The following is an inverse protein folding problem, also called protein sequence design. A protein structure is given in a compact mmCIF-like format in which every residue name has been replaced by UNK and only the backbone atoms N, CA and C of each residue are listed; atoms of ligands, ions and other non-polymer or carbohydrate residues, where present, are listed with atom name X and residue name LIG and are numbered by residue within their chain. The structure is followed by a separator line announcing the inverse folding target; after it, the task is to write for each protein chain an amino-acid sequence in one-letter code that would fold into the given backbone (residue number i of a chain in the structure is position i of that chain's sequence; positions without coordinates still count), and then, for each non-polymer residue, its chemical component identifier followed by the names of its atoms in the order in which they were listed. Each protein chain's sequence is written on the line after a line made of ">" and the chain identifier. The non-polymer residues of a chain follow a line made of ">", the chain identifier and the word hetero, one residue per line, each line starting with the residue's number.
data_IF_270535095905
#
_entry.id   IF_270535095905
#
_cell.length_a   1.000
_cell.length_b   1.000
_cell.length_c   1.000
_cell.angle_alpha   90.00
_cell.angle_beta   90.00
_cell.angle_gamma   90.00
#
_symmetry.space_group_name_H-M   'P 1'
#
loop_
_entity.id
_entity.type
_entity.pdbx_description
1 polymer ?
#
# COMPACT_ATOMS: atom_id res chain seq x y z
N UNK A 1 -11.78 -3.74 19.20
CA UNK A 1 -10.72 -4.00 19.43
C UNK A 1 -10.06 -4.77 21.23
N UNK A 2 -9.34 -5.72 20.97
CA UNK A 2 -9.06 -6.21 22.70
C UNK A 2 -8.09 -5.25 23.16
N UNK A 3 -7.93 -5.10 24.37
CA UNK A 3 -7.09 -4.04 24.67
C UNK A 3 -5.25 -4.52 24.35
N UNK A 4 -4.91 -5.66 24.85
CA UNK A 4 -3.58 -6.15 24.21
C UNK A 4 -3.41 -5.59 22.97
N UNK A 5 -4.19 -6.02 21.68
CA UNK A 5 -3.91 -5.72 20.72
C UNK A 5 -3.66 -4.20 20.43
N UNK A 6 -4.70 -3.64 21.17
CA UNK A 6 -4.49 -2.27 20.78
C UNK A 6 -3.17 -1.74 21.42
N UNK A 7 -2.56 -1.99 22.30
CA UNK A 7 -1.44 -1.70 22.84
C UNK A 7 -0.75 -1.91 22.01
N UNK A 8 0.13 -3.25 21.69
CA UNK A 8 0.45 -3.50 20.45
C UNK A 8 0.71 -3.04 18.98
N UNK A 9 -0.83 -2.29 18.60
CA UNK A 9 -0.87 -1.67 17.02
C UNK A 9 -0.47 -0.60 17.61
N UNK A 10 -0.73 0.30 18.57
CA UNK A 10 -0.14 1.63 19.18
C UNK A 10 1.49 1.55 19.42
N UNK A 11 1.90 0.73 19.88
CA UNK A 11 3.86 0.84 19.97
C UNK A 11 3.87 0.28 18.39
N UNK A 12 3.49 -0.05 17.40
CA UNK A 12 4.23 -0.66 16.02
C UNK A 12 3.81 0.75 15.10
N UNK A 13 2.85 0.97 15.21
CA UNK A 13 2.26 2.45 14.46
C UNK A 13 3.46 3.65 14.79
N UNK A 14 3.47 3.61 16.17
CA UNK A 14 4.91 4.58 16.94
C UNK A 14 5.78 4.17 16.21
N UNK A 15 6.41 2.78 16.47
CA UNK A 15 8.03 2.75 15.88
C UNK A 15 7.95 2.71 13.84
N UNK A 16 7.12 2.94 13.72
CA UNK A 16 7.12 2.69 12.03
C UNK A 16 7.25 4.37 11.94
N UNK A 17 6.65 4.92 12.29
CA UNK A 17 6.47 6.27 12.34
C UNK A 17 8.07 7.08 12.50
N UNK A 18 8.95 6.35 13.67
CA UNK A 18 9.73 6.54 14.14
C UNK A 18 10.89 6.58 13.24
N UNK A 19 10.69 5.35 12.59
CA UNK A 19 11.53 4.70 11.68
C UNK A 19 11.74 5.76 10.56
N UNK A 20 10.65 6.26 10.23
CA UNK A 20 10.46 7.57 8.91
C UNK A 20 10.09 6.13 7.70
N UNK A 21 9.25 5.32 7.96
CA UNK A 21 9.09 4.23 6.60
C UNK A 21 8.26 5.01 5.72
N UNK A 22 7.66 5.81 5.67
CA UNK A 22 6.17 6.23 5.13
C UNK A 22 6.76 7.41 4.28
N UNK A 23 8.32 7.64 4.84
CA UNK A 23 8.80 8.88 4.34
C UNK A 23 10.04 8.71 3.22
N UNK A 24 9.88 7.25 3.17
CA UNK A 24 10.47 6.65 2.02
C UNK A 24 9.91 7.41 0.62
N UNK A 25 10.98 7.52 -0.97
CA UNK A 25 10.43 7.94 -1.82
C UNK A 25 9.43 6.75 -2.29
N UNK A 26 7.99 7.66 -2.65
CA UNK A 26 7.05 6.96 -3.26
C UNK A 26 6.49 5.71 -2.52
N UNK A 27 6.71 5.52 -1.24
CA UNK A 27 6.17 4.92 0.00
C UNK A 27 4.32 4.20 -0.57
N UNK A 28 3.78 5.74 -0.53
CA UNK A 28 2.52 5.90 -0.37
C UNK A 28 2.02 5.19 -1.85
N UNK A 29 2.74 5.63 -3.16
CA UNK A 29 2.35 4.98 -4.37
C UNK A 29 2.77 3.37 -4.17
N UNK A 30 3.53 2.99 -3.86
CA UNK A 30 3.67 1.26 -3.80
C UNK A 30 2.99 0.82 -2.95
N UNK A 31 2.63 1.52 -1.85
CA UNK A 31 1.74 0.86 -0.78
C UNK A 31 0.75 0.68 -1.49
N UNK A 32 -0.15 1.82 -1.81
CA UNK A 32 -1.54 1.60 -2.82
C UNK A 32 -1.32 0.18 -3.74
N UNK A 33 -0.44 0.34 -4.81
CA UNK A 33 -0.38 -0.63 -5.39
C UNK A 33 -0.41 -1.61 -5.14
N UNK A 34 0.29 -2.23 -3.80
CA UNK A 34 0.47 -3.51 -3.36
C UNK A 34 -1.07 -3.85 -2.68
N UNK A 35 -1.82 -2.68 -1.96
CA UNK A 35 -2.99 -2.43 -1.46
C UNK A 35 -4.20 -3.18 -2.65
N UNK A 36 -3.93 -2.42 -3.76
CA UNK A 36 -4.90 -3.24 -5.15
C UNK A 36 -4.38 -4.47 -5.59
N UNK A 37 -3.22 -4.72 -5.84
CA UNK A 37 -2.85 -5.96 -6.24
C UNK A 37 -3.10 -7.09 -5.33
N UNK A 38 -3.13 -6.88 -3.99
CA UNK A 38 -3.82 -7.88 -3.20
C UNK A 38 -4.82 -8.38 -3.19
N UNK A 39 -5.83 -7.03 -2.71
CA UNK A 39 -7.53 -7.10 -2.63
C UNK A 39 -7.88 -7.29 -3.99
N UNK A 40 -7.18 -7.30 -5.48
CA UNK A 40 -7.71 -8.18 -6.71
C UNK A 40 -7.26 -9.90 -6.59
N UNK A 41 -6.19 -9.81 -6.01
CA UNK A 41 -5.68 -11.15 -5.93
C UNK A 41 -6.96 -12.30 -4.67
N UNK A 42 -7.38 -11.91 -4.14
CA UNK A 42 -8.71 -11.98 -3.37
C UNK A 42 -9.15 -12.66 -3.93
N UNK A 43 -9.93 -12.09 -5.12
CA UNK A 43 -10.88 -12.47 -5.79
C UNK A 43 -10.73 -13.25 -7.38
N UNK A 44 -9.29 -13.69 -7.26
CA UNK A 44 -8.83 -14.32 -8.13
C UNK A 44 -7.69 -13.87 -9.54
N UNK A 45 -7.38 -12.17 -9.23
CA UNK A 45 -5.92 -11.72 -10.17
C UNK A 45 -5.22 -12.59 -9.56
N UNK A 46 -3.98 -13.13 -10.69
CA UNK A 46 -2.88 -13.44 -10.83
C UNK A 46 -1.91 -12.41 -10.55
N UNK A 47 -2.16 -11.08 -11.19
CA UNK A 47 -1.44 -9.82 -11.10
C UNK A 47 -0.44 -9.73 -10.23
N UNK A 48 0.75 -9.69 -10.60
CA UNK A 48 1.82 -9.32 -9.58
C UNK A 48 1.96 -7.86 -8.98
N UNK A 49 2.61 -7.61 -8.33
CA UNK A 49 3.16 -6.50 -7.65
C UNK A 49 3.67 -5.61 -8.94
N UNK A 50 5.00 -6.30 -9.50
CA UNK A 50 5.71 -5.87 -10.34
C UNK A 50 4.86 -5.61 -11.79
N UNK A 51 4.18 -6.11 -11.67
CA UNK A 51 3.19 -6.56 -13.31
C UNK A 51 2.19 -5.17 -13.11
N UNK A 52 1.42 -5.05 -11.89
CA UNK A 52 0.70 -3.75 -11.50
C UNK A 52 1.54 -2.84 -11.37
N UNK A 53 2.55 -2.51 -11.30
CA UNK A 53 3.35 -1.19 -11.07
C UNK A 53 3.32 -1.11 -12.81
N UNK A 54 3.88 -1.54 -13.69
CA UNK A 54 4.32 -1.46 -14.80
C UNK A 54 2.67 -1.14 -15.61
N UNK A 55 2.02 -1.85 -15.67
CA UNK A 55 0.64 -1.22 -15.82
C UNK A 55 -0.02 -0.26 -15.65
N UNK A 56 0.18 0.34 -14.21
CA UNK A 56 -0.57 1.69 -13.38
C UNK A 56 0.98 3.28 -14.35
N UNK A 57 2.27 2.69 -13.67
CA UNK A 57 2.79 3.77 -14.06
C UNK A 57 3.11 3.56 -15.76
N UNK A 58 3.25 2.83 -16.83
CA UNK A 58 3.36 2.55 -17.85
C UNK A 58 2.89 2.15 -19.42
N UNK A 59 1.48 1.86 -18.90
CA UNK A 59 0.46 1.30 -19.44
C UNK A 59 1.07 -0.25 -19.96
N UNK A 60 1.91 -0.66 -19.21
CA UNK A 60 2.38 -1.78 -19.96
C UNK A 60 1.64 -3.01 -19.74
N UNK A 61 0.93 -3.87 -20.07
CA UNK A 61 0.35 -4.98 -20.08
C UNK A 61 1.01 -6.59 -20.04
N UNK A 62 0.94 -7.67 -19.20
CA UNK A 62 1.62 -8.67 -18.82
C UNK A 62 0.97 -9.52 -20.20
N UNK A 63 1.20 -10.04 -20.94
CA UNK A 63 0.81 -10.97 -21.96
C UNK A 63 0.62 -12.81 -21.49
N UNK A 64 1.42 -12.23 -19.70
CA UNK A 64 0.93 -14.24 -19.19
C UNK A 64 -0.03 -13.73 -18.45
N UNK A 65 -1.22 -12.35 -18.15
CA UNK A 65 -2.46 -12.61 -17.68
C UNK A 65 -3.33 -11.95 -18.73
N UNK A 66 -4.76 -12.83 -17.99
CA UNK A 66 -5.92 -11.96 -18.89
C UNK A 66 -6.30 -10.60 -18.98
N UNK A 67 -7.14 -9.95 -20.03
CA UNK A 67 -7.42 -8.85 -20.30
C UNK A 67 -8.15 -8.06 -18.66
N UNK A 68 -9.04 -9.63 -18.56
CA UNK A 68 -9.99 -9.49 -16.88
C UNK A 68 -9.23 -9.01 -15.77
N UNK A 69 -7.91 -9.77 -15.88
CA UNK A 69 -7.33 -9.92 -14.37
C UNK A 69 -6.46 -8.32 -14.54
N UNK A 70 -5.90 -7.80 -15.83
CA UNK A 70 -5.53 -6.52 -15.56
C UNK A 70 -6.81 -5.64 -15.61
N UNK A 71 -7.34 -5.23 -16.25
CA UNK A 71 -8.91 -4.24 -16.22
C UNK A 71 -9.21 -4.39 -14.44
N UNK A 72 -9.42 -5.62 -14.34
CA UNK A 72 -9.83 -5.30 -12.36
C UNK A 72 -8.50 -4.71 -11.78
N UNK A 73 -7.47 -4.47 -11.99
CA UNK A 73 -6.64 -3.93 -11.44
C UNK A 73 -6.67 -2.03 -12.14
N UNK A 74 -6.90 -2.19 -13.03
CA UNK A 74 -7.17 -0.49 -13.25
C UNK A 74 -8.24 -0.29 -12.89
N UNK A 75 -9.91 -0.97 -12.96
CA UNK A 75 -10.72 -0.24 -12.31
C UNK A 75 -10.47 -0.26 -10.57
N UNK A 76 -10.12 -0.95 -9.94
CA UNK A 76 -9.68 -0.51 -8.61
C UNK A 76 -8.87 0.37 -8.71
N UNK A 77 -7.70 0.72 -9.05
CA UNK A 77 -7.28 2.14 -8.73
C UNK A 77 -8.09 3.23 -8.94
N UNK A 78 -8.35 3.09 -9.93
CA UNK A 78 -9.56 3.92 -10.22
C UNK A 78 -10.53 4.92 -9.79
N UNK A 79 -11.38 3.38 -9.00
CA UNK A 79 -11.82 3.65 -8.09
C UNK A 79 -11.29 4.08 -6.29
N UNK A 80 -9.68 3.37 -6.33
CA UNK A 80 -9.43 4.75 -5.59
C UNK A 80 -9.00 5.85 -5.67
N UNK A 81 -8.86 6.79 -6.88
CA UNK A 81 -8.42 7.98 -6.94
C UNK A 81 -9.59 8.46 -6.65
N UNK A 82 -11.18 8.21 -7.25
CA UNK A 82 -12.02 8.63 -7.26
C UNK A 82 -12.60 9.05 -5.57
N UNK A 83 -12.19 7.68 -4.66
CA UNK A 83 -12.76 7.37 -3.77
C UNK A 83 -12.33 8.39 -2.85
N UNK A 84 -10.71 9.03 -2.94
CA UNK A 84 -9.57 9.80 -1.95
C UNK A 84 -10.35 10.83 -2.41
N UNK A 85 -10.49 11.52 -3.41
CA UNK A 85 -10.77 12.74 -3.27
C UNK A 85 -12.13 13.19 -2.97
N UNK A 86 -13.25 12.42 -2.64
CA UNK A 86 -14.70 12.45 -1.86
C UNK A 86 -14.02 12.61 -0.35
N UNK A 87 -13.57 11.64 0.27
CA UNK A 87 -13.02 11.15 1.41
C UNK A 87 -12.38 12.58 1.97
N UNK A 88 -11.52 13.14 1.42
CA UNK A 88 -10.44 13.55 1.69
C UNK A 88 -11.03 14.59 2.24
N UNK A 89 -11.90 15.33 1.50
CA UNK A 89 -13.02 16.79 1.56
C UNK A 89 -13.76 16.71 2.43
N UNK A 90 -14.07 15.60 3.50
CA UNK A 90 -14.73 14.86 4.26
C UNK A 90 -16.18 14.95 4.19
N UNK A 91 -16.53 14.69 3.07
CA UNK A 91 -17.89 14.16 2.15
C UNK A 91 -18.47 13.55 3.15
N UNK A 92 -19.80 13.64 3.40
CA UNK A 92 -20.56 12.66 3.49
C UNK A 92 -20.87 11.25 2.81
N UNK A 93 -20.49 9.82 2.97
CA UNK A 93 -20.84 8.98 2.44
C UNK A 93 -22.95 8.56 2.15
N UNK A 94 -22.57 8.48 0.87
CA UNK A 94 -24.47 8.49 0.94
C UNK A 94 -24.69 7.23 -0.52
N UNK A 95 -25.72 7.03 -0.20
CA UNK A 95 -25.70 5.23 -0.74
C UNK A 95 -25.66 6.20 -2.25
N UNK A 96 -25.88 6.81 -2.91
CA UNK A 96 -25.58 7.56 -4.19
C UNK A 96 -24.38 7.16 -4.75
N UNK A 97 -23.20 8.15 -3.88
CA UNK A 97 -22.02 8.14 -3.65
C UNK A 97 -21.49 6.21 -3.59
N UNK A 98 -21.61 5.60 -2.70
CA UNK A 98 -21.53 3.89 -2.79
C UNK A 98 -21.81 3.21 -3.98
N UNK A 99 -22.65 3.51 -4.61
CA UNK A 99 -23.40 2.89 -5.76
C UNK A 99 -22.07 3.29 -6.97
N UNK A 100 -21.85 5.46 -6.95
CA UNK A 100 -20.99 5.69 -8.23
C UNK A 100 -19.54 4.80 -7.92
N UNK A 101 -18.99 4.41 -6.49
CA UNK A 101 -17.68 4.30 -6.23
C UNK A 101 -17.54 2.71 -6.71
N UNK A 102 -18.61 1.65 -6.38
CA UNK A 102 -18.85 0.44 -6.54
C UNK A 102 -18.73 0.51 -8.22
N UNK A 103 -19.37 1.52 -9.17
CA UNK A 103 -19.55 1.43 -10.48
C UNK A 103 -18.31 1.52 -10.89
N UNK A 104 -17.02 2.45 -10.31
CA UNK A 104 -15.56 2.62 -10.43
C UNK A 104 -14.95 1.26 -10.44
N UNK A 105 -15.11 0.04 -9.16
CA UNK A 105 -14.37 -0.59 -9.16
C UNK A 105 -15.00 -1.73 -10.21
N UNK A 106 -16.24 -1.53 -10.60
CA UNK A 106 -16.59 -3.11 -12.07
C UNK A 106 -16.91 -2.01 -12.98
N UNK A 107 -15.98 -1.15 -13.26
CA UNK A 107 -16.41 -0.38 -14.88
C UNK A 107 -16.14 -0.63 -15.90
N UNK A 108 -14.80 -2.06 -15.88
CA UNK A 108 -14.62 -2.94 -17.07
C UNK A 108 -15.42 -4.37 -16.98
N UNK A 109 -15.08 -4.68 -15.88
CA UNK A 109 -15.08 -5.94 -15.37
C UNK A 109 -16.69 -6.73 -14.89
N UNK A 110 -17.38 -5.32 -14.64
CA UNK A 110 -19.37 -5.92 -14.18
C UNK A 110 -19.90 -6.45 -15.47
N UNK A 111 -21.01 -6.95 -15.00
CA UNK A 111 -21.97 -7.77 -15.93
C UNK A 111 -23.29 -7.32 -16.02
N UNK A 112 -23.81 -7.49 -17.06
CA UNK A 112 -25.52 -7.45 -16.63
C UNK A 112 -26.03 -8.21 -16.16
N UNK A 113 -27.49 -8.32 -15.77
CA UNK A 113 -27.78 -9.59 -14.79
C UNK A 113 -29.45 -8.94 -15.62
N UNK A 114 -29.99 -10.16 -15.60
CA UNK A 114 -31.60 -10.60 -15.81
C UNK A 114 -31.96 -11.56 -14.63
N UNK A 115 -32.99 -10.75 -13.82
CA UNK A 115 -33.38 -11.70 -12.93
C UNK A 115 -35.42 -11.28 -13.06
N UNK A 116 -36.06 -12.11 -11.92
CA UNK A 116 -37.23 -11.84 -11.68
C UNK A 116 -37.81 -10.28 -11.06
N UNK A 117 -36.42 -9.82 -10.41
CA UNK A 117 -36.65 -8.37 -10.09
C UNK A 117 -36.23 -7.04 -11.17
N UNK A 118 -36.16 -7.34 -12.24
CA UNK A 118 -35.78 -6.69 -13.23
C UNK A 118 -34.08 -6.80 -13.56
N UNK A 119 -33.82 -6.27 -14.34
CA UNK A 119 -32.60 -5.97 -15.13
C UNK A 119 -31.53 -4.76 -14.19
N UNK A 120 -30.99 -5.15 -14.03
CA UNK A 120 -29.61 -4.43 -13.68
C UNK A 120 -27.77 -4.59 -13.90
N UNK A 121 -26.81 -3.82 -13.90
CA UNK A 121 -25.85 -3.37 -13.82
C UNK A 121 -24.76 -3.79 -12.65
N UNK A 122 -24.12 -4.57 -12.95
CA UNK A 122 -22.77 -4.10 -11.70
C UNK A 122 -21.71 -3.32 -12.26
N UNK A 123 -21.62 -3.05 -13.63
CA UNK A 123 -20.91 -2.05 -14.20
C UNK A 123 -21.06 -0.34 -13.91
N UNK A 124 -22.45 -0.59 -13.96
CA UNK A 124 -23.17 1.04 -13.09
C UNK A 124 -23.38 1.04 -11.90
N UNK A 125 -22.62 0.00 -10.81
CA UNK A 125 -22.74 -0.06 -9.50
C UNK A 125 -23.97 -0.26 -8.92
N UNK A 126 -25.35 -0.43 -9.59
CA UNK A 126 -26.69 -0.92 -9.44
C UNK A 126 -26.99 -2.18 -8.65
N UNK A 127 -27.71 -1.82 -6.91
CA UNK A 127 -27.80 -2.91 -6.41
C UNK A 127 -28.78 -4.20 -6.84
N UNK A 128 -28.54 -4.93 -6.48
CA UNK A 128 -28.61 -6.17 -6.97
C UNK A 128 -30.41 -6.63 -7.14
N UNK A 129 -30.69 -7.13 -7.62
CA UNK A 129 -32.68 -7.59 -7.23
C UNK A 129 -32.42 -8.78 -7.57
N UNK A 130 -31.62 -9.55 -7.20
CA UNK A 130 -31.56 -10.96 -6.81
C UNK A 130 -31.07 -11.39 -5.24
N UNK A 131 -31.31 -12.47 -4.52
CA UNK A 131 -30.73 -12.99 -3.63
C UNK A 131 -29.41 -13.52 -4.26
N UNK A 132 -29.07 -13.80 -3.07
CA UNK A 132 -27.35 -14.38 -3.03
C UNK A 132 -27.16 -14.93 -1.95
N UNK A 133 -26.30 -15.59 -2.08
CA UNK A 133 -25.28 -16.79 -0.65
C UNK A 133 -24.21 -16.59 -0.67
N UNK A 134 -23.24 -16.96 0.10
CA UNK A 134 -21.66 -16.78 0.78
C UNK A 134 -21.30 -18.04 0.37
N UNK A 135 -20.82 -18.26 -1.19
CA UNK A 135 -20.47 -18.92 -1.98
C UNK A 135 -21.35 -20.31 -2.08
N UNK A 136 -21.19 -21.59 -2.51
CA UNK A 136 -21.97 -22.58 -2.49
C UNK A 136 -21.98 -23.43 -1.14
N UNK A 137 -23.40 -23.58 -0.43
CA UNK A 137 -23.59 -23.65 0.30
C UNK A 137 -23.82 -22.87 2.14
N UNK A 138 -23.28 -21.87 1.49
CA UNK A 138 -23.44 -20.96 2.78
C UNK A 138 -24.86 -20.47 2.91
N UNK A 139 -24.64 -19.17 3.87
CA UNK A 139 -25.92 -18.61 4.45
C UNK A 139 -26.01 -17.65 3.68
N UNK A 140 -27.21 -17.40 2.84
CA UNK A 140 -28.62 -16.32 2.38
C UNK A 140 -27.50 -14.78 3.01
N UNK A 141 -27.36 -14.16 1.80
CA UNK A 141 -27.57 -12.63 2.52
C UNK A 141 -28.91 -12.37 2.60
N UNK A 142 -28.82 -10.96 3.04
CA UNK A 142 -30.67 -10.37 3.18
C UNK A 142 -31.01 -10.72 2.33
N UNK A 143 -32.41 -10.08 2.04
CA UNK A 143 -33.48 -10.02 0.81
C UNK A 143 -32.87 -9.00 -0.03
N UNK A 144 -32.75 -8.86 -1.20
CA UNK A 144 -32.10 -7.23 -2.09
C UNK A 144 -33.44 -6.18 -1.97
N UNK A 145 -34.86 -6.61 -1.32
CA UNK A 145 -35.88 -5.96 -1.26
C UNK A 145 -35.62 -5.01 -0.04
N UNK A 146 -34.88 -5.19 0.90
CA UNK A 146 -34.13 -4.73 1.57
C UNK A 146 -32.79 -4.25 1.78
N UNK A 147 -31.86 -4.43 0.95
CA UNK A 147 -31.04 -3.64 0.65
C UNK A 147 -31.13 -2.04 0.56
N UNK A 148 -31.76 -1.30 0.20
CA UNK A 148 -32.27 0.03 -0.12
C UNK A 148 -32.00 0.46 1.32
N UNK A 149 -33.07 0.18 1.63
CA UNK A 149 -33.34 1.02 3.00
C UNK A 149 -32.42 0.58 4.50
N UNK A 150 -31.59 -0.99 4.13
CA UNK A 150 -30.22 -1.16 5.25
C UNK A 150 -28.90 -0.33 4.93
N UNK A 151 -28.79 0.11 3.21
CA UNK A 151 -27.61 0.62 2.63
C UNK A 151 -27.93 2.44 3.50
N UNK A 152 -28.78 2.62 3.13
CA UNK A 152 -29.38 4.34 3.71
C UNK A 152 -28.48 4.44 5.59
N UNK A 153 -29.54 3.55 6.14
CA UNK A 153 -29.31 3.08 7.59
C UNK A 153 -27.79 2.59 7.99
N UNK A 154 -27.20 1.62 6.90
CA UNK A 154 -25.37 2.10 6.96
C UNK A 154 -24.97 3.11 6.78
N UNK A 155 -25.60 3.95 6.04
CA UNK A 155 -24.56 5.16 5.78
C UNK A 155 -24.73 6.79 6.67
N UNK A 156 -26.26 6.25 7.59
CA UNK A 156 -26.11 7.51 7.56
C UNK A 156 -25.52 7.10 9.73
N UNK A 157 -25.88 5.65 10.15
CA UNK A 157 -25.06 5.15 11.09
C UNK A 157 -23.44 5.52 10.60
N UNK A 158 -22.66 5.09 9.56
CA UNK A 158 -21.13 5.52 9.51
C UNK A 158 -21.09 7.23 9.62
N UNK A 159 -22.14 8.00 8.90
CA UNK A 159 -21.78 9.21 9.24
C UNK A 159 -21.80 9.83 10.86
N UNK A 160 -22.47 9.62 11.32
CA UNK A 160 -22.78 9.79 12.97
C UNK A 160 -21.21 9.33 13.43
N UNK A 161 -20.90 8.21 13.45
CA UNK A 161 -19.83 7.26 14.14
C UNK A 161 -18.20 8.15 13.66
N UNK A 162 -18.22 8.22 12.00
CA UNK A 162 -17.22 9.26 11.92
C UNK A 162 -17.07 10.68 12.37
N UNK A 163 -18.26 11.37 12.33
CA UNK A 163 -18.14 12.49 13.64
C UNK A 163 -18.01 12.60 14.58
N UNK A 164 -18.50 11.53 15.83
CA UNK A 164 -17.94 11.31 16.83
C UNK A 164 -16.80 10.73 17.23
N UNK A 165 -16.08 10.08 16.11
CA UNK A 165 -14.73 9.61 16.41
C UNK A 165 -13.14 10.64 16.76
N UNK A 166 -12.62 10.60 17.98
CA UNK A 166 -11.16 11.44 18.27
C UNK A 166 -10.56 11.17 17.14
N UNK A 167 -10.17 12.07 16.14
CA UNK A 167 -9.04 11.89 15.36
C UNK A 167 -7.54 11.49 16.30
N UNK A 168 -7.29 11.67 17.27
CA UNK A 168 -6.03 11.04 18.00
C UNK A 168 -6.43 9.50 18.58
N UNK A 169 -7.64 9.07 18.30
CA UNK A 169 -7.87 7.55 18.61
C UNK A 169 -7.30 6.79 17.28
N UNK A 170 -6.22 6.67 17.05
CA UNK A 170 -5.67 5.45 16.20
C UNK A 170 -6.86 4.05 16.25
N UNK A 171 -6.39 3.84 17.58
CA UNK A 171 -7.47 2.28 17.81
C UNK A 171 -8.89 2.31 17.11
N UNK A 172 -9.34 3.30 17.79
CA UNK A 172 -11.19 3.60 17.70
C UNK A 172 -11.42 3.97 15.71
N UNK A 173 -10.81 4.45 14.62
CA UNK A 173 -10.45 4.83 13.92
C UNK A 173 -10.29 3.47 13.25
N UNK A 174 -9.21 2.67 13.61
CA UNK A 174 -9.43 1.20 13.05
C UNK A 174 -10.31 0.42 13.57
N UNK A 175 -11.30 0.45 14.25
CA UNK A 175 -12.28 -0.51 14.63
C UNK A 175 -13.51 0.55 14.10
N UNK A 176 -13.73 1.45 13.21
CA UNK A 176 -14.66 2.31 12.78
C UNK A 176 -14.35 1.30 10.95
N UNK A 177 -12.88 1.73 10.68
CA UNK A 177 -12.94 1.28 9.27
C UNK A 177 -13.46 -0.52 9.25
N UNK A 178 -12.91 -0.99 9.95
CA UNK A 178 -13.49 -2.33 10.52
C UNK A 178 -14.75 -2.59 10.59
N UNK A 179 -15.35 -1.86 11.15
CA UNK A 179 -16.69 -2.05 11.26
C UNK A 179 -17.49 -1.82 10.07
N UNK A 180 -17.24 -0.54 8.95
CA UNK A 180 -17.57 -0.48 8.05
C UNK A 180 -17.83 -1.40 7.07
N UNK A 181 -16.70 -2.21 6.96
CA UNK A 181 -16.03 -2.74 6.04
C UNK A 181 -17.36 -4.21 6.35
N UNK A 182 -17.11 -4.37 7.24
CA UNK A 182 -17.99 -6.21 7.73
C UNK A 182 -19.68 -5.01 7.65
N UNK A 183 -19.99 -4.39 8.26
CA UNK A 183 -21.59 -4.38 7.98
C UNK A 183 -21.60 -4.13 6.14
N UNK A 184 -21.25 -3.21 5.31
CA UNK A 184 -21.34 -3.38 4.14
C UNK A 184 -20.99 -4.56 3.58
N UNK A 185 -20.35 -5.48 3.85
CA UNK A 185 -20.30 -7.10 3.16
C UNK A 185 -21.41 -7.66 3.71
N UNK A 186 -21.75 -7.70 4.40
CA UNK A 186 -22.76 -8.03 5.41
C UNK A 186 -24.25 -7.74 4.54
N UNK A 187 -24.46 -6.65 4.33
CA UNK A 187 -25.47 -6.12 3.34
C UNK A 187 -25.54 -6.53 2.11
N UNK A 188 -24.35 -7.08 1.86
CA UNK A 188 -23.40 -7.30 0.36
C UNK A 188 -24.83 -6.46 -0.93
N UNK A 189 -24.26 -5.34 -1.03
CA UNK A 189 -25.64 -4.67 -1.79
C UNK A 189 -25.82 -4.29 -3.53
N UNK A 190 -24.25 -5.39 -4.08
CA UNK A 190 -24.45 -5.48 -5.27
C UNK A 190 -24.06 -7.39 -5.67
N UNK A 191 -24.25 -7.60 -7.15
CA UNK A 191 -23.97 -8.64 -7.55
C UNK A 191 -22.72 -9.44 -7.10
N UNK A 192 -22.06 -8.47 -7.82
CA UNK A 192 -20.13 -8.84 -7.83
C UNK A 192 -19.53 -7.27 -7.04
N UNK A 193 -18.13 -7.68 -6.86
CA UNK A 193 -17.74 -6.17 -6.15
C UNK A 193 -17.22 -5.99 -5.00
N UNK A 194 -18.43 -6.69 -4.21
CA UNK A 194 -18.83 -6.34 -2.75
C UNK A 194 -17.38 -6.55 -2.03
N UNK A 195 -16.20 -7.89 -1.96
CA UNK A 195 -15.16 -7.53 -1.45
C UNK A 195 -14.51 -6.58 -1.99
N UNK A 196 -14.07 -6.36 -2.76
CA UNK A 196 -13.14 -5.32 -3.17
C UNK A 196 -13.72 -3.92 -3.16
N UNK A 197 -14.90 -3.45 -3.03
CA UNK A 197 -16.03 -2.67 -2.30
C UNK A 197 -15.95 -1.95 -1.17
N UNK A 198 -15.62 -2.73 -0.24
CA UNK A 198 -15.51 -2.97 1.13
C UNK A 198 -14.23 -2.83 1.53
N UNK A 199 -13.44 -3.37 1.08
CA UNK A 199 -11.85 -2.97 1.42
C UNK A 199 -11.23 -1.96 0.66
N UNK A 200 -11.81 -1.12 0.03
CA UNK A 200 -11.64 0.46 -0.33
C UNK A 200 -12.34 1.12 0.46
N UNK A 201 -13.39 0.94 0.78
CA UNK A 201 -14.37 1.60 1.66
C UNK A 201 -13.16 1.71 3.17
N UNK A 202 -12.83 0.76 3.84
CA UNK A 202 -12.23 0.56 4.80
C UNK A 202 -10.74 1.68 4.70
N UNK A 203 -10.00 1.42 3.58
CA UNK A 203 -8.84 1.93 3.60
C UNK A 203 -9.28 3.46 3.27
N UNK A 204 -10.32 4.08 2.24
CA UNK A 204 -10.60 5.45 2.22
C UNK A 204 -10.90 6.06 3.57
N UNK A 205 -11.73 5.08 4.86
CA UNK A 205 -11.67 5.50 5.90
C UNK A 205 -10.36 5.88 7.34
N UNK A 206 -9.96 5.02 6.75
CA UNK A 206 -8.50 4.96 7.51
C UNK A 206 -7.37 5.90 7.10
N UNK A 207 -7.09 6.44 5.32
CA UNK A 207 -7.00 7.78 4.78
C UNK A 207 -7.09 8.80 5.54
N UNK A 208 -8.88 9.39 5.29
CA UNK A 208 -9.41 10.55 6.19
C UNK A 208 -8.95 10.93 7.39
N UNK A 209 -8.61 9.74 8.37
CA UNK A 209 -7.96 10.02 9.81
C UNK A 209 -6.56 10.12 9.98
N UNK A 210 -5.53 9.93 8.55
CA UNK A 210 -4.40 9.93 8.48
C UNK A 210 -3.55 8.59 8.84
N UNK A 211 -4.63 7.38 9.12
CA UNK A 211 -3.90 6.34 9.47
C UNK A 211 -3.08 5.42 8.41
N UNK A 212 -2.29 4.56 8.46
CA UNK A 212 -2.00 3.92 7.71
C UNK A 212 -2.87 2.69 7.08
N UNK A 213 -3.36 2.68 5.72
CA UNK A 213 -4.52 1.48 5.46
C UNK A 213 -4.12 -0.09 5.80
N UNK A 214 -4.99 -0.38 5.64
CA UNK A 214 -4.68 -1.85 6.24
C UNK A 214 -4.73 -2.89 5.00
N UNK A 215 -3.85 -3.59 4.37
CA UNK A 215 -3.47 -4.67 3.42
C UNK A 215 -4.71 -5.79 4.22
N UNK A 216 -5.06 -6.44 3.39
CA UNK A 216 -5.57 -7.64 3.32
C UNK A 216 -4.89 -8.76 2.18
N UNK A 217 -3.65 -9.19 2.46
CA UNK A 217 -2.44 -10.34 1.50
C UNK A 217 -3.40 -11.25 0.97
N UNK A 218 -3.15 -11.40 -0.37
CA UNK A 218 -3.68 -12.88 -0.64
C UNK A 218 -3.84 -14.22 0.31
N UNK A 219 -2.77 -14.13 1.07
CA UNK A 219 -2.21 -15.62 2.14
C UNK A 219 -3.13 -15.25 2.93
N UNK A 220 -3.67 -14.20 3.57
CA UNK A 220 -4.63 -14.12 4.36
C UNK A 220 -6.04 -14.48 4.38
N UNK A 221 -6.01 -14.44 2.71
CA UNK A 221 -7.51 -14.81 2.39
C UNK A 221 -8.58 -15.97 2.86
N UNK A 222 -7.67 -17.17 3.59
CA UNK A 222 -8.42 -18.17 4.35
C UNK A 222 -9.13 -17.73 6.08
N UNK A 223 -8.24 -16.71 6.42
CA UNK A 223 -8.29 -16.60 7.74
C UNK A 223 -9.36 -15.02 7.99
N UNK A 224 -9.02 -14.38 6.74
CA UNK A 224 -9.93 -12.96 6.75
C UNK A 224 -11.84 -13.36 6.09
N UNK A 225 -11.69 -14.49 5.50
CA UNK A 225 -13.06 -15.16 4.97
C UNK A 225 -13.77 -15.72 5.96
N UNK A 226 -12.78 -16.89 6.43
CA UNK A 226 -13.70 -17.34 8.20
C UNK A 226 -13.64 -16.40 8.83
N UNK A 227 -13.18 -15.60 8.98
CA UNK A 227 -13.64 -14.70 10.37
C UNK A 227 -14.64 -13.85 9.64
N UNK A 228 -15.04 -13.42 8.64
CA UNK A 228 -16.13 -12.80 7.95
C UNK A 228 -17.46 -13.82 8.47
N UNK A 229 -17.04 -15.53 8.18
CA UNK A 229 -18.12 -16.29 8.46
C UNK A 229 -18.44 -16.29 9.47
N UNK A 230 -17.42 -16.38 10.32
CA UNK A 230 -17.52 -16.91 12.22
C UNK A 230 -18.49 -15.44 12.78
N UNK A 231 -18.58 -14.06 12.41
CA UNK A 231 -18.73 -13.06 12.68
C UNK A 231 -20.54 -13.07 12.45
N UNK A 232 -20.93 -13.54 11.28
CA UNK A 232 -22.00 -13.43 10.68
C UNK A 232 -22.50 -14.63 11.27
N UNK A 233 -22.12 -15.83 11.79
CA UNK A 233 -22.93 -16.91 12.40
C UNK A 233 -22.97 -16.82 13.77
N UNK A 234 -21.84 -16.46 14.43
CA UNK A 234 -22.35 -15.61 15.77
C UNK A 234 -22.76 -14.71 16.11
N UNK A 235 -23.07 -13.67 15.33
CA UNK A 235 -23.53 -12.43 15.15
C UNK A 235 -22.87 -11.36 16.41
N UNK A 236 -21.69 -11.48 16.45
CA UNK A 236 -20.04 -10.98 16.76
C UNK A 236 -19.21 -10.60 15.90
N UNK A 237 -19.54 -8.89 15.87
CA UNK A 237 -18.53 -8.34 14.80
C UNK A 237 -17.15 -8.20 15.38
N UNK A 238 -17.40 -8.30 16.35
CA UNK A 238 -15.46 -8.43 17.37
C UNK A 238 -14.87 -9.15 16.84
N UNK A 239 -15.44 -10.79 16.65
CA UNK A 239 -14.42 -11.63 15.92
C UNK A 239 -13.78 -11.52 14.61
N UNK A 240 -14.62 -10.44 13.74
CA UNK A 240 -13.82 -10.15 12.47
C UNK A 240 -13.10 -8.81 12.81
N UNK A 241 -12.91 -7.86 13.74
CA UNK A 241 -12.64 -7.08 14.00
C UNK A 241 -11.04 -7.22 14.69
N UNK A 242 -11.10 -7.98 15.50
CA UNK A 242 -10.18 -9.08 16.13
C UNK A 242 -9.41 -9.26 15.41
N UNK A 243 -9.73 -10.43 14.36
CA UNK A 243 -8.93 -10.43 13.09
C UNK A 243 -7.94 -9.48 12.10
N UNK A 244 -9.03 -8.37 11.65
CA UNK A 244 -8.33 -7.40 11.28
C UNK A 244 -7.33 -6.84 11.81
N UNK A 245 -7.48 -6.57 12.75
CA UNK A 245 -6.13 -5.92 13.97
C UNK A 245 -4.65 -6.70 13.78
N UNK A 246 -5.34 -7.85 14.49
CA UNK A 246 -4.47 -9.09 14.22
C UNK A 246 -3.73 -9.09 12.48
N UNK A 247 -4.07 -9.23 11.43
CA UNK A 247 -3.68 -8.87 10.07
C UNK A 247 -2.79 -7.77 10.21
N UNK A 248 -3.76 -6.30 10.70
CA UNK A 248 -2.91 -5.36 9.97
C UNK A 248 -1.53 -5.01 11.05
N UNK A 249 -1.46 -5.68 12.26
CA UNK A 249 -0.25 -6.04 13.44
C UNK A 249 0.96 -7.08 12.60
N UNK A 250 0.23 -7.36 12.19
CA UNK A 250 0.93 -8.88 11.52
C UNK A 250 2.39 -8.32 10.29
N UNK A 251 1.56 -7.36 9.69
CA UNK A 251 1.68 -6.61 8.40
C UNK A 251 2.18 -5.70 8.73
N UNK A 252 2.60 -4.55 9.73
CA UNK A 252 3.03 -3.49 10.32
C UNK A 252 4.65 -3.90 10.83
N UNK A 253 4.08 -5.34 11.56
CA UNK A 253 5.60 -6.04 12.02
C UNK A 253 6.46 -6.52 10.80
N UNK A 254 6.09 -6.71 9.76
CA UNK A 254 6.73 -7.75 8.64
C UNK A 254 7.08 -6.20 7.79
N UNK A 255 6.77 -5.12 7.67
CA UNK A 255 7.35 -3.82 6.89
C UNK A 255 8.59 -3.06 7.67
N UNK A 256 8.44 -3.26 9.00
CA UNK A 256 9.30 -2.77 10.00
C UNK A 256 10.33 -4.08 10.23
N UNK A 257 10.56 -5.46 9.81
CA UNK A 257 11.86 -5.77 10.02
C UNK A 257 12.04 -6.10 8.84
N UNK A 258 11.55 -5.78 8.01
CA UNK A 258 12.14 -5.41 6.36
C UNK A 258 12.78 -4.65 6.44
N UNK A 259 12.45 -3.47 7.03
CA UNK A 259 13.09 -1.96 7.06
C UNK A 259 14.29 -1.83 7.60
N UNK A 260 14.34 -2.55 8.63
CA UNK A 260 15.61 -2.85 9.51
C UNK A 260 16.47 -3.79 8.98
N UNK A 261 16.15 -4.76 8.49
CA UNK A 261 17.44 -5.89 8.07
C UNK A 261 17.40 -4.94 6.30
N UNK A 262 17.12 -4.38 5.49
CA UNK A 262 17.53 -4.04 4.41
C UNK A 262 18.55 -2.58 5.35
N UNK A 263 18.18 -1.94 6.07
CA UNK A 263 18.82 -0.86 6.93
C UNK A 263 20.25 -1.94 7.13
N UNK A 264 20.29 -2.76 7.72
CA UNK A 264 21.65 -3.76 8.22
C UNK A 264 22.47 -4.32 6.98
N UNK A 265 21.46 -4.49 6.03
CA UNK A 265 22.78 -5.14 4.62
C UNK A 265 23.27 -4.04 4.58
N UNK A 266 22.89 -2.99 3.93
CA UNK A 266 23.47 -1.94 3.44
C UNK A 266 24.00 -0.81 4.54
N UNK A 267 23.97 -1.34 6.21
CA UNK A 267 25.08 -1.13 7.09
C UNK A 267 26.52 -2.15 6.73
N UNK A 268 26.18 -3.36 6.37
CA UNK A 268 27.12 -4.43 6.05
C UNK A 268 28.01 -4.49 4.52
N UNK A 269 27.48 -3.85 3.87
CA UNK A 269 27.98 -3.51 2.41
C UNK A 269 28.74 -2.30 2.59
N UNK A 270 28.44 -1.19 3.37
CA UNK A 270 29.46 -0.52 3.57
C UNK A 270 30.82 -0.05 4.56
N UNK A 271 30.07 -1.27 5.56
CA UNK A 271 31.58 -1.89 6.25
C UNK A 271 32.35 -2.60 5.70
N UNK A 272 32.31 -3.67 4.28
CA UNK A 272 32.99 -4.16 3.70
C UNK A 272 33.65 -3.34 2.36
N UNK A 273 32.82 -2.48 2.12
CA UNK A 273 33.43 -1.44 1.16
C UNK A 273 34.66 -0.61 1.68
N UNK A 274 34.50 -0.14 3.04
CA UNK A 274 35.15 0.72 3.93
C UNK A 274 36.65 0.39 4.29
N UNK A 275 36.45 -1.46 4.71
CA UNK A 275 37.63 -2.47 4.46
C UNK A 275 38.19 -2.86 3.62
N UNK A 276 38.01 -2.84 2.46
CA UNK A 276 38.32 -3.04 1.26
C UNK A 276 39.35 -2.04 0.66
N UNK A 277 38.56 -0.73 1.29
CA UNK A 277 39.07 0.62 0.25
C UNK A 277 40.76 0.94 1.23
N UNK A 278 40.53 0.08 2.61
CA UNK A 278 41.73 -0.05 3.63
C UNK A 278 42.96 -0.83 2.93
N UNK A 279 42.14 -2.00 2.70
CA UNK A 279 43.23 -2.81 2.26
C UNK A 279 43.73 -2.62 0.91
N UNK A 280 42.94 -2.36 0.29
CA UNK A 280 43.10 -2.25 -1.54
C UNK A 280 44.03 -1.01 -1.89
N UNK A 281 43.69 -0.30 -0.78
CA UNK A 281 44.35 1.77 -1.02
C UNK A 281 45.05 2.29 -0.08
N UNK A 282 45.29 1.65 1.02
CA UNK A 282 45.82 1.57 2.50
C UNK A 282 45.77 2.96 2.71
N UNK A 283 44.50 3.45 2.29
CA UNK A 283 43.99 5.05 3.09
C UNK A 283 43.61 5.02 4.87
N UNK A 284 43.48 6.02 5.34
CA UNK A 284 43.06 5.79 7.19
C UNK A 284 41.69 5.33 7.00
N UNK A 285 41.40 4.98 7.82
CA UNK A 285 39.69 4.58 8.11
C UNK A 285 39.07 5.58 8.25
N UNK A 286 39.33 6.56 8.83
CA UNK A 286 38.37 7.54 8.68
C UNK A 286 38.17 8.37 7.57
N UNK A 287 38.92 8.68 6.47
CA UNK A 287 39.14 8.60 4.89
C UNK A 287 38.03 7.54 4.20
N UNK A 288 38.40 6.41 4.39
CA UNK A 288 37.67 5.39 3.93
C UNK A 288 35.85 5.55 4.43
N UNK A 289 35.82 5.74 5.32
CA UNK A 289 34.38 5.98 6.17
C UNK A 289 34.25 7.66 5.19
N UNK A 290 34.34 8.17 5.22
CA UNK A 290 34.18 9.90 4.53
C UNK A 290 33.43 9.54 2.84
N UNK A 291 34.69 8.87 1.95
CA UNK A 291 34.46 8.35 0.82
C UNK A 291 33.22 7.24 0.80
N UNK A 292 33.33 6.71 1.61
CA UNK A 292 32.07 5.33 1.52
C UNK A 292 30.96 6.00 1.71
N UNK A 293 30.70 7.01 2.21
CA UNK A 293 29.40 8.02 2.80
C UNK A 293 29.35 8.42 1.49
N UNK A 294 30.10 9.48 0.55
CA UNK A 294 29.82 10.01 -0.52
C UNK A 294 29.48 8.87 -1.69
N UNK A 295 29.97 7.52 -1.46
CA UNK A 295 29.69 6.81 -2.74
C UNK A 295 28.39 6.12 -2.50
N UNK A 296 27.47 5.89 -1.23
CA UNK A 296 26.88 5.72 -0.39
C UNK A 296 25.21 6.95 -0.62
N UNK A 297 25.56 8.37 -0.89
CA UNK A 297 25.23 9.27 -1.59
C UNK A 297 24.62 9.38 -3.04
N UNK A 298 25.57 8.80 -3.90
CA UNK A 298 25.72 8.57 -5.22
C UNK A 298 25.37 7.71 -5.86
N UNK A 299 24.69 6.15 -4.67
CA UNK A 299 24.32 5.23 -5.96
C UNK A 299 23.28 4.88 -6.69
N UNK A 300 22.22 6.44 -6.40
CA UNK A 300 20.82 6.21 -7.30
C UNK A 300 21.34 7.15 -7.78
N UNK A 301 22.26 8.00 -8.01
CA UNK A 301 22.54 8.72 -9.11
C UNK A 301 23.59 8.51 -10.77
N UNK A 302 23.75 8.80 -11.92
CA UNK A 302 24.09 8.50 -12.51
C UNK A 302 25.07 9.43 -13.13
N UNK A 303 24.98 10.64 -12.50
CA UNK A 303 26.28 12.21 -12.35
C UNK A 303 26.36 13.40 -11.21
N UNK A 304 27.26 13.34 -11.07
CA UNK A 304 27.38 14.43 -9.68
C UNK A 304 28.30 15.39 -10.13
N UNK A 305 27.99 16.88 -9.41
CA UNK A 305 29.22 17.62 -9.54
C UNK A 305 29.53 18.05 -8.28
N UNK A 306 30.78 18.88 -8.23
CA UNK A 306 31.28 19.05 -6.53
C UNK A 306 30.67 19.80 -5.57
N UNK A 307 29.51 21.05 -6.22
CA UNK A 307 28.73 21.77 -5.82
C UNK A 307 27.54 20.61 -5.35
N UNK A 308 26.93 19.63 -5.51
CA UNK A 308 26.08 18.68 -4.68
C UNK A 308 26.83 18.13 -3.57
N UNK A 309 28.36 17.56 -3.35
CA UNK A 309 28.69 17.36 -2.53
C UNK A 309 29.34 17.95 -1.54
N UNK A 310 29.30 19.21 -1.79
CA UNK A 310 29.66 20.57 -1.23
C UNK A 310 28.22 20.72 -0.43
N UNK A 311 27.11 20.81 -1.17
CA UNK A 311 25.95 21.24 -0.05
C UNK A 311 25.14 20.41 0.51
N UNK A 312 25.58 18.60 0.00
CA UNK A 312 25.11 17.85 0.99
C UNK A 312 25.95 17.28 2.24
N UNK A 313 26.88 17.26 1.61
CA UNK A 313 27.96 16.58 2.94
C UNK A 313 28.74 18.20 3.92
N UNK A 314 28.01 19.70 3.69
CA UNK A 314 28.61 20.43 4.09
C UNK A 314 30.26 20.75 4.17
N UNK A 315 30.27 20.24 3.15
CA UNK A 315 32.44 20.58 2.81
C UNK A 315 32.66 21.76 2.40
N UNK A 316 34.09 22.15 2.60
CA UNK A 316 34.55 23.25 1.32
C UNK A 316 35.02 22.27 0.07
N UNK A 317 34.63 23.51 -0.75
CA UNK A 317 34.72 23.36 -2.01
C UNK A 317 36.13 22.88 -2.41
N UNK A 318 37.36 23.19 -1.82
CA UNK A 318 38.63 22.19 -1.83
C UNK A 318 38.38 20.70 -1.51
N UNK A 319 37.61 20.28 0.08
CA UNK A 319 37.29 19.23 0.64
C UNK A 319 37.42 18.18 -0.58
N UNK A 320 35.43 18.86 -1.15
CA UNK A 320 34.77 18.21 -2.43
C UNK A 320 35.69 17.77 -3.29
N UNK A 321 36.62 18.77 -3.80
CA UNK A 321 37.14 18.22 -4.79
C UNK A 321 38.26 16.93 -4.90
N UNK A 322 38.65 17.07 -3.73
CA UNK A 322 39.99 16.25 -3.18
C UNK A 322 39.21 15.01 -3.34
N UNK A 323 37.83 14.67 -2.51
CA UNK A 323 37.33 13.67 -2.23
C UNK A 323 36.91 12.59 -3.93
N UNK A 324 36.08 13.84 -4.55
CA UNK A 324 35.94 12.95 -5.66
C UNK A 324 37.27 12.77 -6.66
N UNK A 325 38.39 12.93 -6.54
CA UNK A 325 39.57 13.47 -7.06
C UNK A 325 40.08 11.68 -6.97
N UNK A 326 39.59 11.94 -5.50
CA UNK A 326 40.05 10.21 -4.85
C UNK A 326 38.82 9.08 -5.20
N UNK A 327 38.02 9.57 -5.49
CA UNK A 327 37.11 8.38 -5.70
C UNK A 327 37.12 7.81 -7.08
N UNK A 328 37.74 9.22 -8.45
CA UNK A 328 37.98 9.31 -9.63
C UNK A 328 39.19 8.36 -10.16
N UNK A 329 40.54 8.70 -8.96
CA UNK A 329 41.83 7.80 -9.07
C UNK A 329 41.34 6.13 -8.78
N UNK A 330 40.45 5.59 -7.44
CA UNK A 330 40.35 4.86 -7.22
C UNK A 330 38.95 3.46 -8.16
N UNK A 331 38.85 4.80 -9.18
CA UNK A 331 37.97 4.08 -10.53
C UNK A 331 36.43 3.41 -10.12
N UNK A 332 36.37 4.43 -8.84
CA UNK A 332 34.63 4.32 -8.27
C UNK A 332 33.68 5.65 -9.35
N UNK A 333 34.94 6.34 -9.98
CA UNK A 333 33.73 7.95 -10.64
C UNK A 333 34.53 7.83 -11.97
N UNK A 334 33.79 8.15 -12.90
CA UNK A 334 34.67 8.97 -14.05
C UNK A 334 34.74 10.34 -14.02
N UNK A 335 35.59 11.09 -14.92
CA UNK A 335 35.73 12.59 -14.81
C UNK A 335 34.96 13.00 -16.27
N UNK A 336 34.01 13.82 -17.06
CA UNK A 336 33.50 13.97 -17.84
C UNK A 336 34.37 14.81 -18.62
N UNK A 337 34.85 14.21 -19.26
CA UNK A 337 35.77 14.97 -20.65
C UNK A 337 35.84 16.49 -20.84
N UNK A 338 34.42 17.10 -20.75
CA UNK A 338 34.05 18.74 -21.04
C UNK A 338 34.22 19.70 -20.04
N UNK A 339 33.73 18.97 -18.73
CA UNK A 339 33.27 19.80 -17.60
C UNK A 339 34.19 19.13 -16.09
N UNK A 340 35.30 20.32 -16.07
CA UNK A 340 36.03 19.61 -14.66
C UNK A 340 35.26 19.42 -13.39
N UNK A 341 34.11 19.69 -13.28
CA UNK A 341 33.43 19.47 -11.96
C UNK A 341 32.20 19.09 -12.30
N UNK A 342 32.02 18.39 -13.17
CA UNK A 342 31.29 16.97 -13.64
C UNK A 342 31.81 15.51 -13.35
N UNK A 343 31.25 14.97 -12.89
CA UNK A 343 31.30 13.45 -12.43
C UNK A 343 30.07 12.32 -13.21
N UNK A 344 30.67 11.31 -14.06
CA UNK A 344 29.95 10.23 -14.39
C UNK A 344 29.99 8.92 -12.84
N UNK A 345 28.85 8.56 -12.34
CA UNK A 345 29.15 7.19 -11.08
C UNK A 345 28.99 6.41 -11.73
N UNK A 346 29.79 5.18 -11.96
CA UNK A 346 29.39 3.83 -11.94
C UNK A 346 28.81 3.17 -10.70
N UNK A 347 27.26 2.75 -11.56
CA UNK A 347 26.81 1.61 -10.86
C UNK A 347 27.62 0.43 -10.69
N UNK A 348 28.19 0.56 -9.11
CA UNK A 348 28.68 -0.76 -8.16
C UNK A 348 27.53 -1.64 -7.66
N UNK A 349 27.47 -2.26 -8.04
CA UNK A 349 27.39 -3.29 -7.48
C UNK A 349 28.00 -4.62 -6.89
N UNK A 350 28.31 -4.68 -5.47
CA UNK A 350 29.42 -5.32 -5.36
C UNK A 350 29.31 -7.08 -5.84
N UNK A 351 28.72 -7.82 -6.16
CA UNK A 351 28.30 -8.70 -6.54
C UNK A 351 28.92 -8.70 -7.75
N UNK A 352 29.38 -8.19 -9.09
CA UNK A 352 29.50 -8.43 -10.32
C UNK A 352 31.33 -8.09 -10.85
N UNK A 353 32.31 -9.15 -9.86
CA UNK A 353 33.51 -10.07 -10.95
C UNK A 353 33.42 -11.42 -9.72
N UNK A 354 32.94 -12.28 -10.72
CA UNK A 354 33.94 -13.98 -11.06
C UNK A 354 33.75 -14.27 -12.40
#
# INVERSE_FOLDING_TARGET
>A
MKQENRDILLHLMKQHQDLGISKQIDFEKFYLYSIITHSTAIEGSTVTEVEAQLLFDEGITSSKRTMIEQQMNLDLKSAYDYGRKWIMSHNPITTEWLIALAAKVMAQTGSEYNSLGGSFSAAKGELRKLNVTAGAGGKSYMSYQKVPSRLEAFCEQLNERRKAIDNNDIAAIYDLSFWAHFELVTIHPWADGNGRTCRLLMNLLQWEFGVLPTKVLKEDKSEYIQALIDAREYEDVNIFLDCMTRLHIRHLKNDIDQFLNSCEEKMVDKSILRQEMVDKWSIKPSLAAKLVDILAYLSDKETTTTDDIVSHFCFTTTTAKRYLRQLTEYGYLEANGGNKNRFDVYNFSPHCEQ
#
